data_IF_575182510814
#
_entry.id   IF_575182510814
#
_cell.length_a   1.000
_cell.length_b   1.000
_cell.length_c   1.000
_cell.angle_alpha   90.00
_cell.angle_beta   90.00
_cell.angle_gamma   90.00
#
_symmetry.space_group_name_H-M   'P 1'
#
loop_
_entity.id
_entity.type
_entity.pdbx_description
1 polymer ?
#
# COMPACT_ATOMS: atom_id res chain seq x y z
N UNK A 1 24.29 18.54 -1.91
CA UNK A 1 22.52 19.15 -3.16
C UNK A 1 21.97 18.10 -3.27
N UNK A 2 21.51 17.29 -1.93
CA UNK A 2 20.51 16.47 -1.86
C UNK A 2 18.99 16.58 -1.67
N UNK A 3 18.76 17.43 -0.80
CA UNK A 3 17.34 17.30 -0.45
C UNK A 3 16.78 18.52 -1.42
N UNK A 4 17.35 19.53 -1.55
CA UNK A 4 16.65 20.53 -2.47
C UNK A 4 16.48 20.02 -4.06
N UNK A 5 17.39 19.21 -4.71
CA UNK A 5 16.89 18.62 -5.65
C UNK A 5 16.23 17.73 -5.87
N UNK A 6 15.96 16.47 -4.84
CA UNK A 6 14.67 15.99 -4.89
C UNK A 6 13.41 16.45 -4.46
N UNK A 7 13.69 18.08 -3.93
CA UNK A 7 12.33 18.88 -4.18
C UNK A 7 12.11 19.50 -5.22
N UNK A 8 12.89 20.18 -5.92
CA UNK A 8 13.02 20.94 -7.18
C UNK A 8 12.14 19.69 -8.34
N UNK A 9 12.40 17.88 -8.13
CA UNK A 9 11.96 17.04 -9.06
C UNK A 9 10.80 16.73 -8.78
N UNK A 10 10.30 16.78 -7.62
CA UNK A 10 9.23 16.19 -7.25
C UNK A 10 8.26 16.78 -5.95
N UNK A 11 7.95 18.38 -6.55
CA UNK A 11 7.41 19.45 -5.53
C UNK A 11 5.87 19.26 -5.20
N UNK A 12 5.09 18.05 -5.85
CA UNK A 12 4.11 17.42 -4.92
C UNK A 12 4.62 16.36 -3.71
N UNK A 13 5.68 15.97 -3.36
CA UNK A 13 5.94 14.79 -2.52
C UNK A 13 5.95 16.00 -1.08
N UNK A 14 6.29 17.46 -0.94
CA UNK A 14 6.12 17.91 0.32
C UNK A 14 5.32 18.06 1.22
N UNK A 15 3.92 17.97 0.80
CA UNK A 15 2.53 18.48 1.37
C UNK A 15 2.73 16.72 1.93
N UNK A 16 2.63 15.83 1.60
CA UNK A 16 3.08 14.43 2.09
C UNK A 16 3.86 13.96 2.66
N UNK A 17 4.76 14.16 2.65
CA UNK A 17 5.74 14.39 4.02
C UNK A 17 5.68 15.10 4.96
N UNK A 18 5.14 16.12 4.82
CA UNK A 18 4.94 16.89 5.74
C UNK A 18 3.73 16.53 7.12
N UNK A 19 2.35 15.98 6.25
CA UNK A 19 1.45 15.05 7.33
C UNK A 19 1.66 14.09 7.71
N UNK A 20 2.51 13.23 6.61
CA UNK A 20 3.13 12.03 7.13
C UNK A 20 4.17 11.88 8.59
N UNK A 21 5.33 13.40 8.36
CA UNK A 21 5.92 13.43 9.57
C UNK A 21 4.90 13.70 10.91
N UNK A 22 4.16 14.36 10.88
CA UNK A 22 2.65 15.08 11.58
C UNK A 22 2.04 13.87 12.36
N UNK A 23 1.64 12.88 11.79
CA UNK A 23 1.25 11.64 12.05
C UNK A 23 2.34 10.78 12.95
N UNK A 24 3.74 10.67 11.92
CA UNK A 24 4.56 9.82 13.01
C UNK A 24 4.76 10.75 14.36
N UNK A 25 4.99 11.88 14.25
CA UNK A 25 5.13 12.39 15.58
C UNK A 25 3.90 12.73 16.71
N UNK A 26 2.81 12.41 16.26
CA UNK A 26 1.42 11.99 17.05
C UNK A 26 1.53 10.29 17.53
N UNK A 27 2.67 9.52 16.60
CA UNK A 27 2.47 8.11 17.10
C UNK A 27 3.65 8.15 17.69
N UNK A 28 4.57 8.88 18.14
CA UNK A 28 5.45 8.72 19.24
C UNK A 28 5.17 9.34 21.11
N UNK A 29 3.99 9.96 20.89
CA UNK A 29 2.90 9.87 22.05
C UNK A 29 2.53 8.60 22.30
N UNK A 30 3.13 7.99 23.65
CA UNK A 30 3.40 6.95 24.46
C UNK A 30 2.32 7.24 25.12
N UNK A 31 1.39 6.03 25.11
CA UNK A 31 0.48 6.04 26.84
C UNK A 31 0.97 6.24 27.94
N UNK A 32 0.58 6.35 29.33
CA UNK A 32 0.94 6.69 30.57
C UNK A 32 1.26 4.90 30.81
N UNK A 33 0.95 3.75 30.72
CA UNK A 33 0.95 2.78 31.61
C UNK A 33 2.54 2.06 30.67
N UNK A 34 3.18 1.68 31.61
CA UNK A 34 5.07 1.19 31.26
C UNK A 34 5.00 0.33 29.92
N UNK A 35 4.47 -0.98 30.48
CA UNK A 35 4.47 -2.17 29.56
C UNK A 35 4.06 -1.50 28.43
N UNK A 36 2.71 -0.99 28.17
CA UNK A 36 2.55 -0.53 27.02
C UNK A 36 2.79 0.27 26.08
N UNK A 37 3.61 1.42 27.04
CA UNK A 37 4.67 2.56 26.58
C UNK A 37 5.71 2.17 25.65
N UNK A 38 6.04 1.08 26.09
CA UNK A 38 7.67 0.36 25.87
C UNK A 38 7.05 -0.34 24.43
N UNK A 39 5.87 -1.44 24.46
CA UNK A 39 4.94 -1.51 23.47
C UNK A 39 4.99 -0.57 22.03
N UNK A 40 4.43 0.61 22.40
CA UNK A 40 4.32 1.19 21.30
C UNK A 40 5.32 1.89 21.28
N UNK A 41 6.53 2.10 21.75
CA UNK A 41 7.98 2.78 21.30
C UNK A 41 8.80 1.90 20.37
N UNK A 42 8.58 0.59 21.11
CA UNK A 42 9.02 -0.51 20.37
C UNK A 42 8.78 -1.11 18.91
N UNK A 43 7.38 -0.70 18.94
CA UNK A 43 6.55 -0.56 17.32
C UNK A 43 7.11 0.32 16.80
N UNK A 44 7.43 1.65 17.11
CA UNK A 44 7.55 2.91 16.59
C UNK A 44 9.20 2.42 16.02
N UNK A 45 9.92 1.71 16.89
CA UNK A 45 11.42 1.79 16.61
C UNK A 45 11.86 0.86 15.19
N UNK A 46 10.66 -0.44 15.09
CA UNK A 46 11.08 -1.96 14.74
C UNK A 46 10.59 -1.54 13.20
N UNK A 47 9.41 -1.32 13.08
CA UNK A 47 8.62 -1.58 12.88
C UNK A 47 8.36 0.20 11.55
N UNK A 48 8.36 1.45 11.89
CA UNK A 48 8.76 2.22 11.41
C UNK A 48 7.67 2.87 11.37
N UNK A 49 7.33 3.20 9.62
CA UNK A 49 6.33 3.42 8.89
C UNK A 49 4.79 2.55 9.08
N UNK A 50 5.20 1.11 9.06
CA UNK A 50 3.89 0.41 9.38
C UNK A 50 3.75 0.83 11.01
N UNK A 51 4.19 1.33 12.13
CA UNK A 51 3.41 1.53 13.24
C UNK A 51 2.72 3.01 13.09
N UNK A 52 2.95 3.80 12.13
CA UNK A 52 1.58 4.84 11.92
C UNK A 52 0.23 4.34 11.24
N UNK A 53 0.31 3.05 10.42
CA UNK A 53 -0.77 2.43 10.13
C UNK A 53 -1.54 1.76 11.35
N UNK A 54 -1.05 1.03 12.15
CA UNK A 54 -1.00 0.41 13.61
C UNK A 54 -2.17 1.47 14.17
N UNK A 55 -1.16 2.63 14.12
CA UNK A 55 -1.57 3.50 15.55
C UNK A 55 -2.72 4.24 14.87
N UNK A 56 -3.58 3.90 13.17
CA UNK A 56 -4.74 4.67 13.26
C UNK A 56 -6.20 3.23 13.27
N UNK A 57 -5.30 2.12 13.92
CA UNK A 57 -7.05 1.51 14.56
C UNK A 57 -7.47 1.77 15.28
N UNK A 58 -8.99 1.12 15.79
CA UNK A 58 -9.77 1.16 16.81
C UNK A 58 -8.89 0.93 18.20
N UNK A 59 -9.22 1.84 19.21
CA UNK A 59 -8.22 1.55 20.30
C UNK A 59 -8.13 -0.13 20.85
N UNK A 60 -8.95 -0.56 21.39
CA UNK A 60 -8.76 -2.12 21.49
C UNK A 60 -7.92 -3.17 20.57
N UNK A 61 -8.14 -2.78 19.32
CA UNK A 61 -7.47 -3.49 17.96
C UNK A 61 -6.46 -3.29 18.09
N UNK A 62 -5.92 -1.73 18.14
CA UNK A 62 -4.48 -1.26 17.66
C UNK A 62 -3.74 -1.85 18.98
N UNK A 63 -4.21 -2.02 20.14
CA UNK A 63 -3.29 -2.87 21.09
C UNK A 63 -3.12 -4.42 20.74
N UNK A 64 -4.35 -5.10 20.35
CA UNK A 64 -4.15 -6.99 20.28
C UNK A 64 -3.14 -6.46 18.62
N UNK A 65 -3.01 -5.81 17.92
CA UNK A 65 -2.20 -5.64 16.56
C UNK A 65 -0.92 -5.00 16.86
N UNK A 66 -0.49 -4.49 17.82
CA UNK A 66 0.54 -3.86 18.62
C UNK A 66 0.84 -5.10 19.18
N UNK A 67 0.83 -6.00 19.71
CA UNK A 67 0.87 -7.09 20.53
C UNK A 67 1.34 -8.35 19.75
N UNK A 68 0.41 -8.89 18.54
CA UNK A 68 0.42 -9.76 17.77
C UNK A 68 1.83 -9.32 16.76
N UNK A 69 2.09 -8.19 16.25
CA UNK A 69 3.26 -7.60 15.52
C UNK A 69 4.38 -7.76 16.06
N UNK A 70 4.44 -7.38 17.95
CA UNK A 70 5.94 -7.24 18.36
C UNK A 70 6.22 -8.86 19.25
N UNK A 71 4.88 -9.90 19.13
CA UNK A 71 5.46 -10.99 19.82
C UNK A 71 5.67 -11.28 17.54
N UNK A 72 5.27 -11.92 16.84
CA UNK A 72 6.15 -12.35 16.16
C UNK A 72 7.52 -11.66 15.69
N UNK A 73 7.54 -10.43 15.82
CA UNK A 73 8.94 -9.44 15.62
C UNK A 73 9.96 -10.23 16.29
N UNK A 74 9.68 -11.04 17.70
CA UNK A 74 10.51 -11.67 18.34
C UNK A 74 10.59 -12.98 17.55
N UNK A 75 9.48 -13.77 17.49
CA UNK A 75 9.85 -15.10 16.80
C UNK A 75 10.66 -14.71 15.78
N UNK A 76 10.32 -13.84 14.45
CA UNK A 76 11.49 -13.21 13.32
C UNK A 76 12.84 -13.07 13.71
N UNK A 77 12.99 -12.52 15.15
CA UNK A 77 14.44 -12.01 15.98
C UNK A 77 15.23 -13.51 16.07
N UNK A 78 14.46 -14.60 16.48
CA UNK A 78 15.00 -15.98 16.79
C UNK A 78 15.28 -16.56 15.38
N UNK A 79 14.83 -16.25 14.59
CA UNK A 79 14.72 -17.07 13.06
C UNK A 79 15.72 -16.46 12.33
N UNK A 80 15.83 -14.99 12.28
CA UNK A 80 17.12 -14.86 12.03
C UNK A 80 18.27 -14.26 11.93
N UNK A 81 18.52 -14.23 13.52
CA UNK A 81 19.60 -14.15 13.88
C UNK A 81 20.27 -15.90 13.73
N UNK A 82 21.50 -15.82 12.91
CA UNK A 82 22.36 -16.35 11.74
C UNK A 82 23.52 -16.94 12.96
N UNK A 83 23.87 -16.37 14.05
CA UNK A 83 24.57 -16.49 15.40
C UNK A 83 24.36 -17.61 16.53
N UNK A 84 22.61 -17.66 16.01
CA UNK A 84 22.29 -19.34 16.78
C UNK A 84 22.57 -20.52 15.99
N UNK A 85 23.37 -21.46 16.90
CA UNK A 85 22.85 -22.94 16.13
C UNK A 85 21.70 -23.15 15.88
N UNK A 86 21.48 -24.00 14.98
CA UNK A 86 20.46 -24.50 14.64
C UNK A 86 19.48 -25.82 15.55
N UNK A 87 20.63 -26.23 16.57
CA UNK A 87 20.37 -26.97 17.24
C UNK A 87 19.86 -26.07 18.58
N UNK A 88 20.10 -25.12 18.73
CA UNK A 88 19.62 -24.21 19.95
C UNK A 88 18.06 -23.48 19.39
N UNK A 89 18.54 -23.84 18.19
CA UNK A 89 17.24 -22.29 17.30
C UNK A 89 15.71 -23.10 17.41
N UNK A 90 16.23 -24.37 16.64
CA UNK A 90 14.95 -25.14 16.62
C UNK A 90 13.85 -25.18 17.52
N UNK A 91 14.54 -26.08 18.62
CA UNK A 91 13.34 -25.47 20.09
C UNK A 91 12.72 -24.43 20.40
N UNK A 92 13.58 -23.20 20.73
CA UNK A 92 13.31 -22.07 21.00
C UNK A 92 11.57 -21.65 20.05
N UNK A 93 11.96 -22.07 19.11
CA UNK A 93 11.18 -21.64 18.09
C UNK A 93 9.67 -22.00 18.43
N UNK A 94 10.17 -23.58 18.49
CA UNK A 94 8.88 -24.39 18.70
C UNK A 94 8.37 -24.17 19.75
N UNK A 95 9.05 -23.27 20.80
CA UNK A 95 8.35 -23.50 22.07
C UNK A 95 7.52 -22.08 22.28
N UNK A 96 8.35 -21.04 21.61
CA UNK A 96 8.48 -19.61 21.90
C UNK A 96 6.55 -19.53 22.08
N UNK A 97 5.62 -20.09 21.46
CA UNK A 97 4.48 -19.82 21.46
C UNK A 97 3.63 -20.00 23.24
N UNK A 98 4.41 -20.95 23.97
CA UNK A 98 4.19 -21.07 25.40
C UNK A 98 4.98 -19.93 26.26
N UNK A 99 5.94 -19.43 25.60
CA UNK A 99 7.25 -18.44 25.87
C UNK A 99 6.30 -17.16 26.01
N UNK A 100 5.17 -16.94 25.47
CA UNK A 100 4.61 -16.00 25.15
C UNK A 100 3.96 -15.72 26.21
N UNK A 101 3.59 -16.59 27.34
CA UNK A 101 2.33 -16.60 28.80
C UNK A 101 3.55 -16.48 29.92
N UNK A 102 4.86 -16.63 29.57
CA UNK A 102 6.25 -16.26 31.02
C UNK A 102 6.33 -15.33 31.03
N UNK A 103 5.82 -14.12 32.56
CA UNK A 103 6.44 -13.22 32.70
C UNK A 103 7.36 -12.72 33.11
N UNK A 104 8.65 -13.83 33.46
CA UNK A 104 9.45 -13.92 33.97
C UNK A 104 11.09 -14.58 32.00
N UNK A 105 10.14 -14.28 31.33
CA UNK A 105 11.01 -15.13 29.87
C UNK A 105 12.20 -13.96 30.07
N UNK A 106 13.27 -15.23 29.64
CA UNK A 106 14.28 -15.00 29.93
C UNK A 106 15.79 -15.93 29.45
N UNK A 107 14.92 -16.64 28.45
CA UNK A 107 15.36 -17.94 27.55
C UNK A 107 16.66 -17.60 26.55
N UNK A 108 15.99 -16.38 25.75
CA UNK A 108 17.04 -16.25 24.54
C UNK A 108 17.40 -14.98 24.39
N UNK A 109 18.39 -14.01 24.61
CA UNK A 109 19.05 -12.95 23.65
C UNK A 109 19.18 -13.00 22.91
N UNK A 110 18.57 -12.69 21.82
CA UNK A 110 19.58 -12.29 20.42
C UNK A 110 19.55 -11.03 19.24
N UNK A 111 19.88 -11.03 18.36
CA UNK A 111 19.68 -9.85 17.35
C UNK A 111 20.05 -8.93 17.77
N UNK A 112 20.21 -7.52 17.05
CA UNK A 112 20.78 -6.95 16.90
C UNK A 112 19.80 -4.91 16.97
N UNK A 113 20.77 -4.33 17.92
CA UNK A 113 20.24 -3.22 17.80
C UNK A 113 18.76 -3.12 19.07
N UNK A 114 17.44 -2.78 18.43
CA UNK A 114 16.07 -2.49 18.57
C UNK A 114 15.59 -3.81 18.60
N UNK A 115 16.42 -4.67 18.10
CA UNK A 115 15.64 -6.06 17.72
C UNK A 115 15.89 -6.64 19.43
N UNK A 116 17.42 -6.60 19.88
CA UNK A 116 18.08 -7.08 21.11
C UNK A 116 17.27 -6.57 21.97
N UNK A 117 17.14 -5.20 21.73
CA UNK A 117 16.42 -4.70 23.11
C UNK A 117 15.09 -5.48 23.38
N UNK A 118 14.44 -5.46 22.18
CA UNK A 118 12.65 -5.94 22.20
C UNK A 118 12.84 -7.41 23.12
N UNK A 119 14.03 -8.11 23.13
CA UNK A 119 14.38 -9.26 23.29
C UNK A 119 14.72 -9.78 24.53
N UNK A 120 15.24 -8.64 24.92
CA UNK A 120 15.87 -8.10 26.61
C UNK A 120 14.66 -8.50 27.32
N UNK A 121 13.89 -6.83 26.75
CA UNK A 121 12.66 -6.60 27.57
C UNK A 121 11.33 -7.27 27.71
N UNK A 122 11.29 -8.00 26.89
CA UNK A 122 10.07 -9.59 26.26
C UNK A 122 9.02 -9.42 27.50
N UNK A 123 9.35 -9.64 28.24
CA UNK A 123 8.47 -9.73 29.70
C UNK A 123 7.46 -8.76 29.59
N UNK A 124 8.06 -6.68 29.03
CA UNK A 124 7.00 -6.22 28.87
C UNK A 124 5.83 -6.64 28.03
N UNK A 125 6.74 -6.78 27.12
CA UNK A 125 5.34 -7.42 25.93
C UNK A 125 4.46 -8.58 26.51
N UNK A 126 4.90 -9.49 27.00
CA UNK A 126 4.17 -10.62 27.87
C UNK A 126 2.93 -10.23 28.72
N UNK A 127 3.41 -9.07 29.56
CA UNK A 127 2.70 -8.09 30.65
C UNK A 127 1.36 -7.50 30.13
N UNK A 128 1.45 -7.33 28.82
CA UNK A 128 0.39 -6.36 27.77
C UNK A 128 -0.25 -7.69 27.22
N UNK A 129 0.41 -8.43 26.47
CA UNK A 129 -0.63 -9.88 25.99
C UNK A 129 -1.08 -10.38 27.05
N UNK A 130 -1.17 -10.76 28.25
CA UNK A 130 -1.70 -11.55 28.93
C UNK A 130 -3.30 -10.70 29.10
N UNK A 131 -3.07 -9.30 29.00
CA UNK A 131 -3.82 -8.83 29.32
C UNK A 131 -5.10 -8.38 28.55
N UNK A 132 -4.58 -8.69 27.14
CA UNK A 132 -5.38 -8.83 26.27
C UNK A 132 -6.76 -9.47 26.45
N UNK A 133 -8.17 -9.38 25.90
CA UNK A 133 -8.71 -10.19 25.96
C UNK A 133 -8.55 -12.04 24.84
N UNK A 134 -9.48 -12.95 25.80
CA UNK A 134 -9.14 -14.08 25.43
C UNK A 134 -9.11 -14.36 23.83
N UNK A 135 -10.15 -14.23 22.85
CA UNK A 135 -10.14 -13.81 21.64
C UNK A 135 -8.76 -13.68 20.71
N UNK A 136 -8.37 -12.99 21.35
CA UNK A 136 -7.15 -12.03 20.72
C UNK A 136 -5.82 -12.89 21.26
N UNK A 137 -6.13 -13.69 22.08
CA UNK A 137 -4.89 -14.32 23.16
C UNK A 137 -4.95 -15.76 22.04
N UNK A 138 -6.02 -16.00 21.85
CA UNK A 138 -5.70 -17.43 21.35
C UNK A 138 -5.92 -17.56 20.27
N UNK A 139 -5.91 -16.47 19.17
CA UNK A 139 -5.29 -16.13 18.13
C UNK A 139 -3.71 -15.60 18.04
N UNK A 140 -3.19 -14.83 18.43
CA UNK A 140 -2.05 -14.97 18.96
C UNK A 140 -1.00 -15.82 19.07
N UNK A 141 -1.60 -16.73 20.30
CA UNK A 141 -0.95 -17.89 20.48
C UNK A 141 -0.87 -19.26 19.77
N UNK A 142 -2.19 -19.19 18.82
CA UNK A 142 -2.29 -20.18 17.70
C UNK A 142 -1.31 -19.78 16.17
N UNK A 143 -1.35 -18.81 16.02
CA UNK A 143 -0.23 -18.06 14.87
C UNK A 143 1.14 -18.28 14.95
N UNK A 144 1.82 -17.82 16.33
CA UNK A 144 3.15 -17.82 16.90
C UNK A 144 3.37 -19.65 17.27
N UNK A 145 2.77 -20.66 16.98
CA UNK A 145 3.11 -21.76 17.14
C UNK A 145 2.42 -22.11 16.04
N UNK A 146 2.07 -21.93 14.70
CA UNK A 146 2.20 -22.57 13.70
C UNK A 146 3.21 -21.79 12.77
N UNK A 147 3.54 -20.22 13.33
CA UNK A 147 4.35 -19.89 12.66
C UNK A 147 6.06 -20.39 12.98
N UNK A 148 6.63 -20.70 14.10
CA UNK A 148 7.20 -20.76 15.22
C UNK A 148 7.27 -22.62 14.40
N UNK A 149 6.51 -23.90 14.34
CA UNK A 149 7.20 -25.09 13.36
C UNK A 149 6.92 -24.09 12.20
N UNK A 150 6.22 -23.59 11.27
CA UNK A 150 6.90 -23.57 10.09
C UNK A 150 8.44 -23.02 9.79
N UNK A 151 8.78 -21.90 10.75
CA UNK A 151 9.97 -21.77 10.96
C UNK A 151 11.26 -22.68 11.02
N UNK A 152 11.13 -23.67 12.15
CA UNK A 152 11.75 -24.58 12.57
C UNK A 152 11.93 -25.88 11.15
N UNK A 153 10.68 -26.11 10.60
CA UNK A 153 11.07 -27.02 9.12
C UNK A 153 11.91 -26.42 8.29
N UNK A 154 12.05 -25.23 7.66
CA UNK A 154 12.55 -24.11 6.60
C UNK A 154 14.32 -24.03 7.45
N UNK A 155 14.55 -23.86 8.99
CA UNK A 155 15.71 -23.62 9.05
C UNK A 155 16.59 -24.97 9.06
N UNK A 156 16.30 -26.40 8.40
CA UNK A 156 16.85 -27.70 8.22
C UNK A 156 16.75 -27.95 6.73
N UNK A 157 15.95 -27.19 5.99
CA UNK A 157 15.56 -27.12 4.59
C UNK A 157 15.70 -26.05 3.62
N UNK A 158 16.08 -26.39 2.47
CA UNK A 158 16.37 -25.50 0.97
C UNK A 158 14.93 -25.32 0.59
N UNK A 159 14.97 -23.79 0.07
CA UNK A 159 13.68 -23.95 -0.82
C UNK A 159 13.84 -24.27 -2.11
N UNK A 160 13.61 -25.51 -2.41
CA UNK A 160 13.94 -26.32 -4.08
C UNK A 160 12.25 -25.56 -4.87
N UNK A 161 11.73 -25.81 -4.84
CA UNK A 161 10.74 -25.63 -5.24
C UNK A 161 9.70 -24.42 -5.58
N UNK A 162 8.38 -23.96 -6.19
CA UNK A 162 7.56 -22.91 -6.34
C UNK A 162 7.39 -23.31 -5.26
N UNK A 163 6.24 -24.39 -4.72
CA UNK A 163 5.72 -25.22 -3.34
C UNK A 163 6.39 -25.15 -2.27
N UNK A 164 7.49 -24.89 -2.43
CA UNK A 164 8.21 -24.68 -1.06
C UNK A 164 8.04 -23.22 -0.80
N UNK A 165 8.86 -22.56 -1.74
CA UNK A 165 8.77 -21.42 -0.79
C UNK A 165 7.12 -20.59 -1.10
N UNK A 166 5.89 -21.08 -1.32
CA UNK A 166 4.57 -20.49 -1.42
C UNK A 166 4.38 -21.29 0.26
N UNK A 167 4.67 -22.33 0.76
CA UNK A 167 4.92 -23.02 2.24
C UNK A 167 5.72 -22.10 3.31
N UNK A 168 6.79 -21.50 2.93
CA UNK A 168 7.67 -20.96 3.40
C UNK A 168 7.06 -19.57 3.64
N UNK A 169 6.41 -19.21 2.89
CA UNK A 169 5.70 -17.59 2.26
C UNK A 169 4.22 -17.73 3.38
N UNK A 170 3.43 -19.18 3.40
CA UNK A 170 2.64 -19.33 4.25
C UNK A 170 2.69 -18.98 5.67
N UNK A 171 3.52 -19.71 5.97
CA UNK A 171 4.15 -19.89 7.76
C UNK A 171 4.45 -18.42 7.85
N UNK A 172 5.43 -17.64 7.16
CA UNK A 172 5.93 -16.81 7.88
C UNK A 172 5.35 -15.21 7.80
N UNK A 173 3.58 -15.35 6.62
CA UNK A 173 3.38 -13.93 6.39
C UNK A 173 2.33 -14.10 5.99
N UNK A 174 1.39 -15.74 5.23
CA UNK A 174 0.55 -15.81 5.05
C UNK A 174 -0.39 -15.95 6.44
N UNK A 175 -0.04 -16.70 7.40
CA UNK A 175 -0.65 -16.78 8.31
C UNK A 175 -0.39 -16.00 9.41
N UNK A 176 0.09 -14.36 9.10
CA UNK A 176 -0.45 -13.40 9.52
C UNK A 176 -1.53 -12.33 8.75
N UNK A 177 -1.87 -13.05 8.26
CA UNK A 177 -2.85 -12.73 6.90
C UNK A 177 -3.74 -13.02 7.45
N UNK A 178 -3.99 -14.58 8.12
CA UNK A 178 -4.84 -15.09 8.32
C UNK A 178 -5.27 -14.99 9.94
N UNK A 179 -4.00 -14.90 11.00
CA UNK A 179 -4.22 -14.37 12.23
C UNK A 179 -4.73 -12.66 11.94
N UNK A 180 -4.45 -11.57 11.35
CA UNK A 180 -4.82 -10.42 11.29
C UNK A 180 -6.61 -10.62 11.21
N UNK A 181 -7.71 -11.55 10.08
CA UNK A 181 -8.34 -11.81 9.94
C UNK A 181 -9.08 -12.31 10.67
N UNK A 182 -8.68 -12.82 11.36
CA UNK A 182 -8.79 -13.62 12.78
C UNK A 182 -9.02 -12.48 13.82
N UNK A 183 -8.78 -11.97 14.28
CA UNK A 183 -9.15 -10.39 15.01
C UNK A 183 -9.66 -9.25 14.48
N UNK A 184 -9.98 -9.29 13.70
CA UNK A 184 -11.14 -8.44 12.72
C UNK A 184 -11.78 -8.94 12.99
N UNK A 185 -12.23 -9.95 12.65
CA UNK A 185 -13.87 -11.38 12.94
C UNK A 185 -13.77 -11.08 14.62
N UNK A 186 -12.83 -11.45 15.19
CA UNK A 186 -12.93 -11.13 16.81
C UNK A 186 -13.19 -10.08 17.86
N UNK A 187 -12.52 -8.93 16.93
CA UNK A 187 -13.35 -7.59 17.26
C UNK A 187 -14.69 -7.15 17.13
N UNK A 188 -15.50 -7.77 15.91
CA UNK A 188 -16.38 -7.62 15.75
C UNK A 188 -16.57 -6.45 14.77
N UNK A 189 -15.62 -5.85 14.45
CA UNK A 189 -15.07 -4.83 13.87
C UNK A 189 -15.49 -5.36 12.11
N UNK A 190 -15.26 -6.49 11.92
CA UNK A 190 -15.47 -7.22 10.72
C UNK A 190 -16.76 -8.89 10.72
N UNK A 191 -16.99 -9.06 9.78
CA UNK A 191 -18.15 -9.82 9.75
C UNK A 191 -17.56 -11.42 10.22
N UNK A 192 -17.98 -12.37 10.50
CA UNK A 192 -17.21 -13.64 10.96
C UNK A 192 -16.55 -14.41 9.86
N UNK A 193 -17.04 -13.85 8.81
CA UNK A 193 -16.96 -14.39 7.22
C UNK A 193 -15.15 -14.43 7.54
N UNK A 194 -14.50 -13.31 7.68
CA UNK A 194 -13.07 -12.85 7.79
C UNK A 194 -12.71 -14.25 8.25
N UNK A 195 -13.05 -15.22 9.55
CA UNK A 195 -12.13 -15.89 10.16
C UNK A 195 -12.55 -17.20 9.56
N UNK A 196 -13.93 -17.23 9.41
CA UNK A 196 -14.30 -18.70 8.53
C UNK A 196 -14.02 -19.13 6.66
N UNK A 197 -14.27 -18.19 6.26
CA UNK A 197 -14.55 -18.44 4.71
C UNK A 197 -13.37 -17.52 3.86
N UNK A 198 -12.30 -16.85 4.54
CA UNK A 198 -11.49 -16.08 3.99
C UNK A 198 -10.27 -16.30 4.11
N UNK A 199 -9.70 -17.53 4.40
CA UNK A 199 -8.27 -18.08 5.21
C UNK A 199 -7.52 -18.00 3.20
N UNK A 200 -7.61 -18.56 2.81
CA UNK A 200 -7.36 -18.24 1.15
C UNK A 200 -6.82 -17.16 0.59
N UNK A 201 -7.83 -16.05 0.77
CA UNK A 201 -7.51 -14.86 0.55
C UNK A 201 -6.48 -13.60 1.11
N UNK A 202 -6.66 -14.27 2.07
CA UNK A 202 -5.37 -13.97 4.00
C UNK A 202 -4.05 -14.03 3.67
N UNK A 203 -4.32 -15.64 3.28
CA UNK A 203 -2.78 -16.17 2.65
C UNK A 203 -2.07 -15.47 1.71
N UNK A 204 -3.15 -15.53 0.79
CA UNK A 204 -2.58 -14.48 -0.48
C UNK A 204 -2.15 -13.08 -0.15
N UNK A 205 -2.53 -12.45 0.66
CA UNK A 205 -2.19 -11.15 0.74
C UNK A 205 -0.87 -11.36 1.72
N UNK A 206 -0.85 -12.41 2.70
CA UNK A 206 0.64 -12.33 2.97
C UNK A 206 1.84 -12.59 2.46
N UNK A 207 1.55 -13.50 1.08
CA UNK A 207 2.06 -14.00 0.47
C UNK A 207 3.07 -13.32 -0.68
N UNK A 208 1.75 -12.13 -1.01
CA UNK A 208 2.37 -11.05 -2.16
C UNK A 208 3.36 -10.11 -1.09
N UNK A 209 3.31 -9.85 -0.20
CA UNK A 209 4.13 -8.77 0.64
C UNK A 209 5.36 -9.93 1.12
N UNK A 210 5.28 -10.66 1.24
CA UNK A 210 6.50 -11.15 1.27
C UNK A 210 7.23 -11.94 0.40
N UNK A 211 6.45 -11.92 -0.57
CA UNK A 211 7.30 -12.73 -1.86
C UNK A 211 8.08 -11.37 -2.84
N UNK A 212 7.34 -10.06 -2.17
CA UNK A 212 7.71 -8.70 -2.83
C UNK A 212 8.90 -8.32 -1.99
N UNK A 213 9.30 -8.65 -0.53
CA UNK A 213 10.02 -8.49 0.23
C UNK A 213 11.42 -8.93 -0.04
N UNK A 214 11.27 -10.44 -0.20
CA UNK A 214 12.00 -11.77 -0.46
C UNK A 214 13.06 -11.28 -2.18
N UNK A 215 11.95 -10.62 -2.74
CA UNK A 215 12.47 -10.25 -4.12
C UNK A 215 13.39 -9.10 -3.98
N UNK A 216 12.97 -8.49 -2.99
CA UNK A 216 13.58 -6.57 -3.14
C UNK A 216 14.75 -6.64 -2.37
N UNK A 217 14.71 -7.37 -0.95
CA UNK A 217 15.74 -7.71 -0.35
C UNK A 217 17.29 -8.68 -0.66
N UNK A 218 16.90 -9.33 -1.75
CA UNK A 218 18.30 -10.35 -1.72
C UNK A 218 19.58 -10.21 -1.53
N UNK A 219 20.10 -8.97 -2.07
CA UNK A 219 21.56 -8.52 -1.44
C UNK A 219 21.51 -8.62 0.08
N UNK A 220 20.59 -7.77 0.37
CA UNK A 220 20.81 -8.26 2.05
C UNK A 220 21.21 -9.24 2.91
N UNK A 221 20.23 -10.34 1.92
CA UNK A 221 20.24 -11.51 2.32
C UNK A 221 21.07 -12.24 2.62
N UNK A 222 22.07 -12.31 1.13
CA UNK A 222 22.72 -12.93 0.95
C UNK A 222 24.44 -12.58 1.06
N UNK A 223 24.18 -11.16 1.86
CA UNK A 223 25.29 -10.83 2.44
C UNK A 223 25.60 -10.65 4.31
N UNK A 224 24.52 -11.47 4.30
CA UNK A 224 24.12 -11.97 5.67
C UNK A 224 25.55 -12.37 6.45
N UNK A 225 25.86 -12.20 7.63
CA UNK A 225 27.25 -12.59 8.56
C UNK A 225 26.39 -13.55 9.68
N UNK A 226 26.98 -14.77 10.02
CA UNK A 226 28.22 -15.45 9.33
C UNK A 226 27.44 -16.18 8.23
N UNK A 227 26.36 -16.31 7.76
CA UNK A 227 26.15 -17.31 6.84
C UNK A 227 24.93 -16.58 6.20
N UNK A 228 24.82 -16.63 4.24
CA UNK A 228 23.83 -16.25 4.05
C UNK A 228 22.43 -16.71 4.25
N UNK A 229 21.24 -15.97 3.94
CA UNK A 229 19.46 -15.92 3.76
C UNK A 229 19.23 -16.60 2.43
N UNK A 230 18.93 -17.84 2.52
CA UNK A 230 18.48 -18.30 0.79
C UNK A 230 16.83 -18.44 0.59
N UNK A 231 16.24 -17.36 0.80
CA UNK A 231 14.63 -17.49 -0.07
C UNK A 231 14.22 -17.62 -1.24
N UNK A 232 15.59 -17.67 -2.25
CA UNK A 232 15.04 -17.74 -3.51
C UNK A 232 14.69 -19.50 -4.16
N UNK A 233 13.71 -19.66 -4.83
CA UNK A 233 13.67 -21.41 -4.73
C UNK A 233 14.31 -22.23 -6.11
N UNK A 234 14.93 -22.67 -5.51
CA UNK A 234 16.44 -23.24 -6.22
C UNK A 234 15.42 -23.61 -8.13
N UNK A 235 14.60 -23.76 -8.18
CA UNK A 235 13.74 -24.69 -9.56
C UNK A 235 13.76 -22.88 -10.69
N UNK A 236 13.65 -21.98 -9.58
CA UNK A 236 13.63 -20.69 -10.47
C UNK A 236 15.08 -20.41 -10.87
N UNK A 237 16.31 -20.28 -9.43
CA UNK A 237 17.79 -19.61 -9.92
C UNK A 237 18.52 -20.59 -10.13
N UNK A 238 18.52 -21.77 -10.58
CA UNK A 238 19.60 -22.72 -11.03
C UNK A 238 18.85 -22.72 -12.18
N UNK A 239 17.95 -21.92 -13.33
CA UNK A 239 18.19 -21.59 -14.21
C UNK A 239 18.74 -20.63 -15.04
N UNK A 240 19.42 -19.90 -14.25
CA UNK A 240 20.17 -18.90 -14.38
C UNK A 240 21.68 -18.34 -13.72
N UNK A 241 21.76 -18.94 -12.74
CA UNK A 241 23.18 -18.91 -12.40
C UNK A 241 23.37 -20.71 -11.43
N UNK A 242 24.62 -20.87 -11.36
CA UNK A 242 25.09 -22.44 -10.69
C UNK A 242 24.96 -22.56 -9.37
N UNK A 243 25.03 -20.77 -8.50
CA UNK A 243 24.79 -20.82 -7.06
C UNK A 243 24.29 -19.19 -6.70
N UNK A 244 23.20 -19.23 -6.42
CA UNK A 244 22.10 -18.25 -5.84
C UNK A 244 23.06 -16.98 -5.75
N UNK A 245 24.14 -17.06 -4.78
CA UNK A 245 24.68 -15.64 -4.62
C UNK A 245 25.72 -15.34 -5.91
N UNK A 246 25.84 -16.46 -7.36
CA UNK A 246 26.19 -16.04 -7.83
C UNK A 246 25.49 -14.60 -8.94
N UNK A 247 24.30 -14.54 -8.43
CA UNK A 247 23.56 -13.26 -9.10
C UNK A 247 23.96 -11.48 -8.41
N UNK A 248 24.54 -11.90 -7.12
CA UNK A 248 25.11 -10.17 -6.96
C UNK A 248 26.39 -9.79 -7.75
N UNK A 249 27.00 -10.70 -9.03
CA UNK A 249 27.99 -10.48 -9.58
C UNK A 249 27.67 -9.61 -11.11
N UNK A 250 28.24 -8.14 -10.97
CA UNK A 250 27.89 -7.51 -12.40
C UNK A 250 27.81 -8.49 -13.44
N UNK A 251 29.06 -9.06 -13.72
CA UNK A 251 28.81 -10.35 -15.08
C UNK A 251 27.64 -10.97 -15.00
N UNK A 252 26.81 -11.40 -14.37
CA UNK A 252 25.52 -12.00 -14.52
C UNK A 252 24.61 -11.56 -14.56
N UNK A 253 24.66 -9.83 -14.53
CA UNK A 253 23.48 -9.20 -14.66
C UNK A 253 22.02 -9.34 -15.54
N UNK A 254 22.47 -9.66 -16.51
CA UNK A 254 21.23 -10.20 -17.48
C UNK A 254 20.56 -11.20 -16.81
N UNK A 255 21.35 -12.17 -16.41
CA UNK A 255 20.51 -13.23 -16.00
C UNK A 255 19.76 -13.18 -14.52
N UNK A 256 20.62 -12.04 -13.71
CA UNK A 256 20.38 -12.23 -12.72
C UNK A 256 18.84 -11.46 -13.12
N UNK A 257 18.61 -10.12 -13.62
CA UNK A 257 17.21 -9.59 -14.01
C UNK A 257 16.11 -10.52 -14.94
N UNK A 258 16.75 -11.09 -15.62
CA UNK A 258 15.50 -12.53 -16.22
C UNK A 258 15.04 -13.62 -14.93
N UNK A 259 16.12 -14.08 -13.51
CA UNK A 259 15.29 -14.56 -13.06
C UNK A 259 14.25 -13.93 -11.86
N UNK A 260 15.35 -12.58 -11.56
CA UNK A 260 14.33 -11.42 -11.13
C UNK A 260 12.62 -11.27 -11.54
N UNK A 261 12.83 -11.18 -13.43
CA UNK A 261 11.48 -11.12 -13.59
C UNK A 261 10.70 -12.22 -13.26
N UNK A 262 11.21 -13.55 -13.44
CA UNK A 262 10.50 -14.58 -13.12
C UNK A 262 9.67 -14.67 -11.64
N UNK A 263 10.43 -14.16 -10.50
CA UNK A 263 10.15 -14.33 -9.56
C UNK A 263 9.03 -13.10 -8.83
N UNK A 264 9.05 -11.82 -9.88
CA UNK A 264 7.98 -10.95 -9.76
C UNK A 264 6.66 -11.40 -10.55
N UNK A 265 6.80 -11.97 -11.84
CA UNK A 265 5.62 -13.09 -12.20
C UNK A 265 4.99 -13.82 -11.18
N UNK A 266 5.98 -14.31 -10.33
CA UNK A 266 5.46 -15.16 -9.97
C UNK A 266 4.45 -14.41 -8.39
N UNK A 267 5.25 -13.66 -7.85
CA UNK A 267 4.61 -12.71 -7.03
C UNK A 267 3.38 -11.81 -8.06
N UNK A 268 3.03 -11.73 -8.70
CA UNK A 268 1.94 -10.93 -9.19
C UNK A 268 0.91 -12.10 -9.63
N UNK A 269 0.86 -12.57 -9.41
CA UNK A 269 -0.33 -14.35 -9.63
C UNK A 269 -0.80 -13.78 -7.93
N UNK A 270 -0.67 -13.28 -6.85
CA UNK A 270 -1.48 -13.04 -5.62
C UNK A 270 -2.24 -11.51 -5.70
N UNK A 271 -2.18 -10.52 -6.93
CA UNK A 271 -2.65 -9.28 -6.86
C UNK A 271 -4.37 -9.61 -6.81
N UNK A 272 -4.24 -10.29 -7.71
CA UNK A 272 -6.36 -10.24 -8.11
C UNK A 272 -6.54 -10.48 -6.45
N UNK A 273 -6.24 -11.39 -5.96
CA UNK A 273 -6.98 -12.51 -4.53
C UNK A 273 -6.45 -10.80 -3.49
N UNK A 274 -5.46 -10.59 -3.28
CA UNK A 274 -5.29 -9.05 -2.69
C UNK A 274 -6.45 -8.07 -2.58
N UNK A 275 -6.53 -7.87 -3.97
CA UNK A 275 -7.57 -6.39 -4.30
C UNK A 275 -9.46 -7.39 -3.97
N UNK A 276 -9.16 -9.02 -4.06
CA UNK A 276 -10.33 -9.51 -3.79
C UNK A 276 -11.07 -9.47 -2.76
N UNK A 277 -9.84 -9.56 -1.13
CA UNK A 277 -9.41 -9.62 0.20
C UNK A 277 -10.06 -8.61 0.63
N UNK A 278 -9.13 -6.83 -0.01
CA UNK A 278 -9.64 -5.59 0.42
C UNK A 278 -11.10 -5.11 -0.22
N UNK A 279 -11.54 -5.48 -1.30
CA UNK A 279 -12.83 -5.14 -1.59
C UNK A 279 -14.12 -5.83 -0.25
N UNK A 280 -13.69 -6.54 0.41
CA UNK A 280 -14.46 -7.32 1.23
C UNK A 280 -14.46 -6.62 2.90
N UNK A 281 -13.36 -5.62 2.86
CA UNK A 281 -13.54 -4.72 4.01
C UNK A 281 -14.27 -3.98 4.25
N UNK A 282 -15.00 -3.76 5.25
CA UNK A 282 -15.92 -2.57 5.63
C UNK A 282 -15.13 -1.49 6.29
N UNK A 283 -14.48 -1.91 7.62
CA UNK A 283 -14.16 -0.56 8.79
C UNK A 283 -12.90 0.08 7.61
N UNK A 284 -13.02 1.73 7.76
CA UNK A 284 -12.08 2.13 7.39
C UNK A 284 -10.58 2.25 7.94
N UNK A 285 -10.59 2.25 9.46
CA UNK A 285 -9.41 1.80 9.68
C UNK A 285 -8.77 0.90 9.25
N UNK A 286 -9.40 -0.62 9.35
CA UNK A 286 -8.87 -1.97 8.59
C UNK A 286 -8.61 -2.05 7.24
N UNK A 287 -9.00 -1.41 6.82
CA UNK A 287 -9.55 -1.38 5.36
C UNK A 287 -7.95 -0.32 4.60
N UNK A 288 -7.61 0.78 5.66
CA UNK A 288 -6.64 1.23 5.37
C UNK A 288 -5.01 0.32 5.42
N UNK A 289 -5.63 -0.02 6.59
CA UNK A 289 -4.56 -0.90 7.38
C UNK A 289 -4.08 -1.97 6.97
N UNK A 290 -4.74 -2.61 5.97
CA UNK A 290 -4.53 -3.64 5.16
C UNK A 290 -3.96 -3.34 3.60
N UNK A 291 -4.78 -1.80 3.21
CA UNK A 291 -4.30 -1.60 1.89
C UNK A 291 -3.01 -0.53 1.20
N UNK A 292 -2.67 0.06 2.27
CA UNK A 292 -1.68 0.64 2.20
C UNK A 292 -0.15 -0.27 2.00
N UNK A 293 -0.24 -1.22 2.68
CA UNK A 293 1.15 -2.07 2.49
C UNK A 293 1.13 -3.00 1.08
N UNK A 294 -0.27 -3.31 0.34
CA UNK A 294 -0.42 -3.78 -0.69
C UNK A 294 -0.01 -3.17 -1.78
N UNK A 295 -0.45 -1.72 -1.79
CA UNK A 295 -0.67 -0.57 -2.70
C UNK A 295 1.41 -0.38 -3.06
N UNK A 296 1.59 -0.04 -1.56
CA UNK A 296 3.03 -0.11 -1.57
C UNK A 296 3.73 -1.39 -2.01
N UNK A 297 3.36 -2.92 -1.74
CA UNK A 297 4.29 -4.10 -2.55
C UNK A 297 3.94 -3.49 -4.16
N UNK A 298 2.68 -3.81 -4.54
CA UNK A 298 2.79 -3.64 -6.25
C UNK A 298 3.31 -2.52 -6.81
N UNK A 299 3.52 -1.31 -5.80
CA UNK A 299 4.42 0.16 -6.27
C UNK A 299 6.26 -0.41 -6.25
N UNK A 300 6.79 -1.22 -5.12
CA UNK A 300 7.68 -1.53 -4.96
C UNK A 300 8.12 -2.75 -5.92
N UNK A 301 7.36 -3.45 -6.73
CA UNK A 301 7.92 -4.76 -7.85
C UNK A 301 7.45 -4.32 -8.88
N UNK A 302 6.97 -2.81 -9.04
CA UNK A 302 6.80 -2.21 -10.42
C UNK A 302 8.46 -1.23 -10.13
N UNK A 303 8.83 -1.11 -9.10
CA UNK A 303 10.15 -0.26 -9.28
C UNK A 303 11.25 -1.66 -8.97
N UNK A 304 11.09 -2.73 -9.25
CA UNK A 304 12.23 -3.86 -9.00
C UNK A 304 12.11 -4.64 -10.23
N UNK A 305 11.22 -4.25 -10.92
CA UNK A 305 10.82 -5.09 -12.15
C UNK A 305 11.70 -4.94 -13.38
N UNK A 306 13.19 -5.49 -14.10
CA UNK A 306 13.53 -5.11 -14.99
C UNK A 306 14.53 -4.62 -14.39
N UNK A 307 14.91 -4.06 -13.32
CA UNK A 307 15.95 -3.44 -12.35
C UNK A 307 17.67 -4.11 -12.08
N UNK A 308 18.50 -3.96 -12.59
CA UNK A 308 19.64 -4.31 -12.43
C UNK A 308 20.11 -3.76 -10.60
N UNK A 309 19.54 -3.05 -10.29
CA UNK A 309 20.00 -2.13 -8.99
C UNK A 309 19.78 -3.21 -7.73
N UNK A 310 18.64 -3.90 -7.82
CA UNK A 310 18.40 -4.61 -6.68
C UNK A 310 19.52 -5.63 -6.27
N UNK A 311 20.77 -6.16 -7.49
CA UNK A 311 21.66 -6.73 -6.94
C UNK A 311 22.70 -6.03 -6.37
N UNK A 312 22.50 -4.60 -6.37
CA UNK A 312 23.75 -3.80 -6.14
C UNK A 312 23.06 -3.13 -4.49
N UNK A 313 22.36 -3.04 -4.33
CA UNK A 313 21.59 -2.67 -3.06
C UNK A 313 20.35 -2.90 -3.03
N UNK A 314 19.67 -1.73 -2.21
CA UNK A 314 18.11 -2.44 -1.57
C UNK A 314 17.24 -1.13 -2.63
N UNK A 315 16.52 -1.98 -3.44
CA UNK A 315 15.46 -0.49 -4.26
C UNK A 315 14.83 -0.45 -3.38
N UNK A 316 14.26 0.84 -3.19
CA UNK A 316 12.98 1.60 -2.48
C UNK A 316 12.28 2.38 -3.42
N UNK A 317 11.08 2.65 -2.93
CA UNK A 317 10.12 3.60 -3.39
C UNK A 317 10.93 4.85 -2.86
N UNK A 318 11.12 6.07 -3.57
CA UNK A 318 11.31 7.21 -2.72
C UNK A 318 9.90 7.64 -1.78
N UNK A 319 10.56 8.11 -0.64
CA UNK A 319 9.56 8.26 0.17
C UNK A 319 8.46 8.97 0.50
N UNK A 320 8.63 10.18 -0.72
CA UNK A 320 7.27 10.98 -1.01
C UNK A 320 6.27 10.31 -1.69
N UNK A 321 6.96 9.37 -2.40
CA UNK A 321 5.80 8.42 -3.55
C UNK A 321 5.06 7.02 -2.32
N UNK A 322 5.39 7.06 -0.99
CA UNK A 322 5.41 6.05 0.72
C UNK A 322 4.06 6.76 1.14
N UNK A 323 4.79 8.36 1.20
CA UNK A 323 3.93 8.78 1.92
C UNK A 323 2.41 9.54 0.82
N UNK A 324 2.72 9.55 -0.07
CA UNK A 324 1.68 9.22 -1.13
C UNK A 324 0.98 8.43 -0.90
N UNK A 325 1.21 7.43 -1.79
CA UNK A 325 0.32 5.64 -1.39
C UNK A 325 -0.41 5.77 -0.01
N UNK A 326 -0.26 6.37 1.77
CA UNK A 326 -0.50 6.52 2.68
C UNK A 326 -1.18 7.16 2.84
N UNK A 327 -1.12 8.20 2.04
CA UNK A 327 -2.45 9.51 2.19
C UNK A 327 -3.58 9.30 1.12
N UNK A 328 -3.48 8.43 0.11
CA UNK A 328 -4.29 7.72 -1.11
C UNK A 328 -4.83 6.78 -0.92
N UNK A 329 -4.75 5.44 0.01
CA UNK A 329 -5.00 4.39 0.16
C UNK A 329 -6.21 4.41 1.14
N UNK A 330 -7.45 5.11 0.53
CA UNK A 330 -8.62 5.89 1.51
C UNK A 330 -9.81 4.58 1.65
N UNK A 331 -10.11 4.28 0.36
CA UNK A 331 -11.11 3.61 -0.70
C UNK A 331 -10.69 2.63 -1.47
N UNK A 332 -11.75 1.88 -1.88
CA UNK A 332 -11.36 0.61 -3.03
C UNK A 332 -11.71 1.69 -4.72
N UNK A 333 -11.86 2.73 -4.49
CA UNK A 333 -11.67 3.60 -5.89
C UNK A 333 -10.23 4.07 -6.17
N UNK A 334 -9.53 4.35 -4.90
CA UNK A 334 -8.21 5.07 -5.14
C UNK A 334 -7.24 3.28 -4.87
N UNK A 335 -7.76 2.75 -4.61
CA UNK A 335 -6.78 1.55 -4.54
C UNK A 335 -6.91 0.75 -5.83
N UNK A 336 -8.02 0.77 -5.85
CA UNK A 336 -7.70 0.19 -7.93
C UNK A 336 -6.96 0.99 -8.84
N UNK A 337 -6.98 2.23 -8.61
CA UNK A 337 -6.26 3.35 -9.15
C UNK A 337 -5.04 3.33 -9.10
N UNK A 338 -4.69 2.90 -8.03
CA UNK A 338 -2.96 2.84 -7.52
C UNK A 338 -2.40 1.69 -8.38
N UNK A 339 -3.25 0.31 -7.50
CA UNK A 339 -2.92 -1.24 -8.50
C UNK A 339 -2.51 -0.49 -10.16
N UNK A 340 -3.72 -0.18 -10.94
CA UNK A 340 -3.80 -0.20 -12.29
C UNK A 340 -2.43 0.70 -12.58
N UNK A 341 -2.12 1.68 -11.56
CA UNK A 341 -1.05 2.92 -12.36
C UNK A 341 0.41 2.00 -12.21
N UNK A 342 0.33 0.88 -10.55
CA UNK A 342 1.94 0.34 -11.09
C UNK A 342 2.32 -0.83 -11.88
N UNK A 343 1.13 -1.34 -11.96
CA UNK A 343 1.07 -1.97 -12.64
C UNK A 343 1.24 -2.25 -14.56
N UNK A 344 0.36 -0.70 -14.58
CA UNK A 344 1.36 -0.33 -16.21
C UNK A 344 2.50 0.39 -15.94
N UNK A 345 2.96 0.73 -14.88
CA UNK A 345 4.59 0.77 -15.31
C UNK A 345 5.36 -0.53 -15.00
N UNK A 346 5.32 -1.33 -14.58
CA UNK A 346 5.36 -2.52 -14.58
C UNK A 346 5.78 -3.47 -16.18
N UNK A 347 4.27 -3.41 -16.48
CA UNK A 347 3.48 -3.58 -17.81
C UNK A 347 4.38 -2.92 -18.87
N UNK A 348 5.32 -1.81 -19.10
CA UNK A 348 5.93 -1.00 -20.12
C UNK A 348 7.11 -1.05 -19.79
N UNK A 349 7.71 -1.83 -18.84
CA UNK A 349 9.52 -2.26 -18.41
C UNK A 349 9.54 -3.56 -19.19
N UNK A 350 8.07 -4.30 -19.70
CA UNK A 350 8.19 -6.06 -19.80
C UNK A 350 9.13 -5.68 -21.02
N UNK A 351 10.40 -6.00 -21.40
CA UNK A 351 11.12 -6.19 -22.80
C UNK A 351 10.57 -7.26 -23.23
N UNK A 352 11.13 -7.44 -25.21
CA UNK A 352 10.58 -8.58 -25.49
C UNK A 352 11.80 -9.93 -25.48
N UNK A 353 12.54 -9.40 -25.33
CA UNK A 353 13.98 -10.74 -24.86
C UNK A 353 13.91 -11.33 -23.74
N UNK A 354 12.38 -10.80 -22.38
CA UNK A 354 12.35 -11.58 -20.98
C UNK A 354 11.41 -12.80 -21.81
N UNK A 355 11.75 -13.75 -20.92
CA UNK A 355 11.71 -15.23 -21.09
C UNK A 355 10.48 -15.61 -20.61
N UNK A 356 10.01 -14.87 -19.06
CA UNK A 356 8.39 -14.59 -18.75
C UNK A 356 7.70 -13.49 -19.25
N UNK A 357 7.92 -12.61 -20.42
CA UNK A 357 7.18 -11.72 -20.78
C UNK A 357 5.92 -12.22 -20.97
N UNK A 358 5.13 -13.14 -21.51
CA UNK A 358 3.66 -13.84 -22.16
C UNK A 358 3.07 -13.79 -20.56
N UNK A 359 3.90 -14.26 -19.94
CA UNK A 359 2.93 -14.62 -18.42
C UNK A 359 3.10 -13.41 -17.53
N UNK A 360 4.29 -12.63 -17.79
CA UNK A 360 4.04 -11.35 -17.02
C UNK A 360 3.01 -10.67 -17.36
N UNK A 361 2.79 -10.53 -18.88
CA UNK A 361 1.92 -9.47 -19.22
C UNK A 361 0.46 -9.86 -19.05
N UNK A 362 0.25 -11.37 -19.28
CA UNK A 362 -1.44 -12.34 -18.83
C UNK A 362 -1.59 -11.49 -17.74
N UNK A 363 -0.84 -11.56 -16.65
CA UNK A 363 -0.85 -11.23 -15.59
C UNK A 363 -1.08 -10.19 -14.94
N UNK A 364 -0.65 -8.96 -15.54
CA UNK A 364 -0.38 -7.53 -15.06
C UNK A 364 -2.00 -7.62 -15.84
N UNK A 365 -2.16 -7.74 -17.42
CA UNK A 365 -3.89 -7.86 -17.67
C UNK A 365 -4.85 -8.22 -16.80
N UNK A 366 -4.83 -9.27 -15.73
CA UNK A 366 -5.59 -9.65 -15.30
C UNK A 366 -5.55 -8.79 -13.95
N UNK A 367 -4.56 -8.54 -13.37
CA UNK A 367 -4.37 -7.40 -12.49
C UNK A 367 -5.51 -5.97 -12.56
N UNK A 368 -4.95 -5.61 -13.48
CA UNK A 368 -5.78 -4.36 -14.35
C UNK A 368 -7.00 -4.41 -14.39
N UNK A 369 -7.57 -5.53 -14.87
CA UNK A 369 -9.00 -6.02 -14.98
C UNK A 369 -9.46 -5.91 -13.54
N UNK A 370 -9.16 -6.78 -12.79
CA UNK A 370 -9.77 -6.71 -11.33
C UNK A 370 -9.60 -5.40 -10.93
N UNK A 371 -8.91 -4.74 -10.82
CA UNK A 371 -8.48 -3.40 -10.06
C UNK A 371 -9.43 -2.14 -10.97
N UNK A 372 -9.96 -2.56 -12.20
CA UNK A 372 -11.19 -1.75 -13.16
C UNK A 372 -12.65 -2.31 -12.23
N UNK A 373 -12.96 -3.73 -12.10
CA UNK A 373 -13.76 -4.16 -11.45
C UNK A 373 -13.78 -3.48 -10.00
N UNK A 374 -12.93 -3.51 -9.21
CA UNK A 374 -12.74 -2.95 -8.17
C UNK A 374 -13.46 -1.31 -8.09
N UNK A 375 -12.65 -0.26 -8.83
CA UNK A 375 -13.05 0.83 -9.03
C UNK A 375 -14.56 1.12 -9.80
N UNK A 376 -15.08 0.25 -10.68
CA UNK A 376 -16.16 0.35 -11.22
C UNK A 376 -17.47 0.00 -10.27
N UNK A 377 -17.05 -1.33 -9.35
CA UNK A 377 -17.66 -1.09 -7.98
C UNK A 377 -18.04 -0.53 -6.87
N UNK A 378 -16.54 0.78 -6.63
CA UNK A 378 -16.85 1.68 -5.62
C UNK A 378 -18.22 2.37 -6.13
N UNK A 379 -18.73 3.49 -5.08
CA UNK A 379 -19.52 4.35 -5.00
C UNK A 379 -18.83 5.50 -5.49
N UNK A 380 -18.19 6.01 -5.32
CA UNK A 380 -17.53 7.03 -6.53
C UNK A 380 -16.64 6.60 -7.52
N UNK A 381 -16.58 5.24 -8.04
CA UNK A 381 -16.82 4.73 -9.54
C UNK A 381 -18.27 4.77 -10.11
N UNK A 382 -18.98 4.46 -9.63
CA UNK A 382 -20.01 4.95 -9.86
C UNK A 382 -21.31 6.44 -9.78
N UNK A 383 -20.79 7.30 -9.08
CA UNK A 383 -20.25 8.74 -9.10
C UNK A 383 -19.75 9.07 -10.32
N UNK A 384 -18.75 9.00 -10.63
CA UNK A 384 -17.95 9.72 -11.28
C UNK A 384 -18.25 8.73 -13.00
N UNK A 385 -18.79 7.75 -13.06
CA UNK A 385 -19.41 6.89 -14.03
C UNK A 385 -20.59 8.08 -14.85
N UNK A 386 -21.80 8.39 -14.11
CA UNK A 386 -22.98 8.85 -13.42
C UNK A 386 -22.75 10.01 -14.01
N UNK A 387 -21.56 11.39 -13.59
CA UNK A 387 -21.30 12.36 -13.62
C UNK A 387 -20.31 12.45 -15.24
N UNK A 388 -19.55 11.46 -15.77
CA UNK A 388 -18.96 11.50 -17.30
C UNK A 388 -20.43 11.08 -18.20
N UNK A 389 -21.31 10.39 -18.08
CA UNK A 389 -22.48 10.02 -18.62
C UNK A 389 -23.50 11.56 -18.87
N UNK A 390 -23.70 11.88 -17.61
CA UNK A 390 -24.40 13.28 -17.49
C UNK A 390 -23.13 14.93 -18.35
N UNK A 391 -22.19 14.66 -18.39
CA UNK A 391 -21.32 15.70 -18.75
C UNK A 391 -20.92 15.52 -20.58
N UNK A 392 -21.05 14.16 -21.36
CA UNK A 392 -21.25 13.74 -22.12
C UNK A 392 -22.59 14.21 -22.93
N UNK A 393 -23.61 14.94 -22.36
CA UNK A 393 -25.21 15.52 -22.39
C UNK A 393 -24.73 16.99 -22.52
N UNK A 394 -25.27 17.57 -24.03
CA UNK A 394 -24.88 18.87 -24.51
C UNK A 394 -26.12 19.42 -23.94
N UNK A 395 -25.73 21.15 -23.61
CA UNK A 395 -26.30 21.79 -22.23
C UNK A 395 -28.14 21.61 -23.08
N UNK A 396 -29.16 21.37 -21.89
CA UNK A 396 -30.32 21.53 -23.07
C UNK A 396 -31.00 23.19 -23.55
N UNK A 397 -31.71 22.92 -24.66
CA UNK A 397 -32.04 23.85 -25.51
C UNK A 397 -32.51 25.30 -24.32
N UNK A 398 -33.09 24.43 -23.55
CA UNK A 398 -33.52 25.91 -22.16
C UNK A 398 -32.74 26.40 -22.11
N UNK A 399 -31.63 25.51 -21.23
CA UNK A 399 -30.50 26.42 -20.53
C UNK A 399 -29.67 27.35 -21.29
N UNK A 400 -29.43 26.63 -22.85
CA UNK A 400 -28.69 27.73 -23.49
C UNK A 400 -29.99 28.97 -23.68
N UNK A 401 -30.84 28.65 -24.11
CA UNK A 401 -31.75 30.36 -24.36
C UNK A 401 -32.06 30.97 -23.18
N UNK A 402 -31.70 30.59 -21.72
CA UNK A 402 -31.77 31.23 -20.49
C UNK A 402 -30.52 31.94 -20.19
N UNK A 403 -29.20 31.45 -21.06
CA UNK A 403 -28.00 31.82 -20.64
C UNK A 403 -27.85 33.17 -22.10
N UNK A 404 -28.42 33.28 -23.24
CA UNK A 404 -28.55 33.84 -24.08
C UNK A 404 -29.51 35.37 -23.65
N UNK A 405 -30.47 34.93 -22.94
CA UNK A 405 -31.12 35.78 -22.50
C UNK A 405 -30.38 36.78 -21.34
N UNK A 406 -29.97 36.10 -20.20
CA UNK A 406 -28.91 36.23 -19.09
C UNK A 406 -27.98 37.53 -19.74
N UNK A 407 -27.29 36.81 -20.66
CA UNK A 407 -25.77 37.75 -21.10
C UNK A 407 -26.26 38.71 -22.31
N UNK A 408 -27.08 38.41 -23.03
CA UNK A 408 -27.92 39.24 -23.98
C UNK A 408 -29.06 40.26 -22.93
N UNK A 409 -29.42 40.62 -22.27
CA UNK A 409 -29.60 41.62 -21.05
C UNK A 409 -28.78 41.91 -20.40
N UNK A 410 -27.50 41.24 -20.29
CA UNK A 410 -26.52 41.91 -19.74
C UNK A 410 -25.60 43.00 -20.75
N UNK A 411 -25.76 42.53 -22.00
CA UNK A 411 -24.90 43.38 -23.17
C UNK A 411 -26.28 44.74 -23.14
N UNK A 412 -27.58 44.63 -23.33
CA UNK A 412 -28.09 45.52 -23.03
C UNK A 412 -27.67 46.38 -22.56
N UNK A 413 -27.90 45.67 -21.05
CA UNK A 413 -27.14 46.78 -19.75
C UNK A 413 -26.06 47.53 -20.25
N UNK A 414 -24.92 46.55 -20.01
CA UNK A 414 -23.31 46.85 -20.35
C UNK A 414 -23.17 48.39 -21.45
N UNK A 415 -23.58 48.24 -22.81
CA UNK A 415 -23.91 49.28 -23.83
C UNK A 415 -25.16 49.85 -23.68
N UNK A 416 -25.52 49.91 -22.93
CA UNK A 416 -27.07 51.12 -22.75
C UNK A 416 -27.98 50.74 -23.81
N UNK A 417 -28.02 49.90 -24.09
CA UNK A 417 -28.88 49.71 -25.52
C UNK A 417 -30.82 50.53 -25.06
N UNK A 418 -31.26 51.01 -25.93
CA UNK A 418 -32.53 51.40 -25.20
C UNK A 418 -32.74 52.49 -24.05
N UNK A 419 -31.62 53.01 -23.96
CA UNK A 419 -31.57 53.67 -22.18
C UNK A 419 -32.22 52.10 -21.08
N UNK A 420 -31.61 51.20 -21.19
CA UNK A 420 -31.86 49.87 -20.34
C UNK A 420 -31.20 50.84 -18.77
N UNK A 421 -30.11 51.49 -18.51
CA UNK A 421 -30.26 52.01 -17.48
C UNK A 421 -31.08 52.56 -16.62
N UNK A 422 -31.15 53.58 -17.42
CA UNK A 422 -32.11 54.69 -17.09
C UNK A 422 -33.09 54.43 -16.87
N UNK A 423 -33.80 53.34 -17.41
CA UNK A 423 -35.07 52.18 -17.03
C UNK A 423 -35.29 51.64 -15.30
N UNK A 424 -33.76 51.70 -15.32
CA UNK A 424 -33.41 50.78 -14.19
C UNK A 424 -33.04 51.74 -13.52
N UNK A 425 -33.33 53.23 -12.95
CA UNK A 425 -33.27 54.16 -12.31
C UNK A 425 -32.08 54.63 -12.63
N UNK A 426 -30.81 54.47 -13.04
CA UNK A 426 -29.31 54.71 -12.96
C UNK A 426 -28.41 55.72 -13.62
N UNK A 427 -28.07 56.68 -13.60
CA UNK A 427 -27.68 57.77 -13.98
C UNK A 427 -26.61 57.10 -15.12
N UNK A 428 -26.19 57.01 -16.38
CA UNK A 428 -25.28 56.28 -17.21
C UNK A 428 -23.70 57.30 -16.86
N UNK A 429 -23.90 58.23 -16.86
CA UNK A 429 -22.65 59.76 -16.56
C UNK A 429 -22.06 59.61 -15.27
N UNK A 430 -22.45 59.22 -14.12
CA UNK A 430 -22.26 59.15 -12.97
C UNK A 430 -21.16 57.76 -12.41
N UNK A 431 -20.49 57.52 -13.47
CA UNK A 431 -19.92 55.94 -13.86
C UNK A 431 -18.38 56.36 -14.18
N UNK A 432 -17.65 55.45 -13.70
CA UNK A 432 -16.03 55.69 -14.02
C UNK A 432 -15.77 55.07 -15.16
N UNK A 433 -15.76 55.90 -16.25
CA UNK A 433 -15.57 54.98 -17.59
C UNK A 433 -15.00 53.73 -17.79
N UNK A 434 -13.88 53.54 -16.72
CA UNK A 434 -13.22 52.42 -17.04
C UNK A 434 -13.83 50.83 -16.95
N UNK A 435 -14.82 50.90 -15.76
CA UNK A 435 -15.64 50.25 -15.12
C UNK A 435 -16.81 50.13 -16.50
N UNK A 436 -17.39 51.18 -17.08
CA UNK A 436 -18.37 50.57 -18.06
C UNK A 436 -17.48 49.94 -19.46
N UNK A 437 -15.99 50.12 -19.34
CA UNK A 437 -15.45 49.73 -20.50
C UNK A 437 -15.12 48.06 -20.21
N UNK A 438 -14.76 47.83 -18.72
CA UNK A 438 -14.75 46.57 -18.50
C UNK A 438 -15.95 45.74 -18.41
N UNK A 439 -16.67 46.20 -18.39
CA UNK A 439 -18.63 45.52 -18.71
C UNK A 439 -19.06 45.72 -19.85
N UNK A 440 -18.60 46.03 -20.91
CA UNK A 440 -18.56 45.99 -22.11
C UNK A 440 -17.95 45.16 -22.41
N UNK A 441 -16.51 44.21 -22.25
CA UNK A 441 -15.58 43.52 -22.58
C UNK A 441 -15.93 42.30 -21.97
N UNK A 442 -16.52 41.87 -20.56
CA UNK A 442 -17.37 41.37 -19.94
C UNK A 442 -18.86 40.36 -20.71
N UNK A 443 -19.48 41.29 -21.07
CA UNK A 443 -20.81 41.29 -21.50
C UNK A 443 -20.36 40.55 -23.32
N UNK A 444 -19.39 40.98 -23.89
CA UNK A 444 -18.96 40.67 -25.46
C UNK A 444 -18.44 39.32 -24.94
N UNK A 445 -17.68 39.29 -24.63
CA UNK A 445 -17.25 37.41 -23.57
C UNK A 445 -17.80 36.52 -23.47
N UNK A 446 -19.41 37.29 -22.99
CA UNK A 446 -20.32 36.32 -22.57
C UNK A 446 -21.69 36.03 -23.43
N UNK A 447 -21.51 36.80 -24.61
CA UNK A 447 -22.68 36.39 -25.54
C UNK A 447 -21.26 35.14 -26.65
N UNK A 448 -20.17 35.75 -27.10
CA UNK A 448 -19.65 34.66 -27.45
C UNK A 448 -19.15 33.37 -27.04
N UNK A 449 -19.66 33.51 -25.82
CA UNK A 449 -19.11 31.85 -25.12
C UNK A 449 -20.81 31.80 -24.91
N UNK A 450 -21.91 31.46 -25.70
CA UNK A 450 -23.06 31.33 -25.10
C UNK A 450 -23.30 30.67 -26.77
N UNK A 451 -22.70 31.44 -27.97
CA UNK A 451 -23.02 31.41 -29.31
C UNK A 451 -22.19 29.96 -29.73
N UNK A 452 -20.53 30.09 -28.88
CA UNK A 452 -19.93 29.07 -29.38
C UNK A 452 -20.63 27.64 -28.93
N UNK A 453 -21.40 27.81 -27.36
CA UNK A 453 -22.01 26.84 -27.03
C UNK A 453 -23.47 26.21 -27.40
N UNK A 454 -23.89 27.29 -28.44
CA UNK A 454 -24.88 27.21 -29.21
C UNK A 454 -24.32 26.32 -30.42
N UNK A 455 -23.23 26.83 -30.84
CA UNK A 455 -22.75 26.20 -32.37
C UNK A 455 -22.18 24.63 -32.34
N UNK A 456 -21.26 24.74 -30.88
CA UNK A 456 -20.73 23.43 -30.56
C UNK A 456 -21.84 22.34 -30.87
N UNK A 457 -23.04 22.36 -30.38
CA UNK A 457 -23.85 21.30 -30.44
C UNK A 457 -24.32 20.89 -31.84
N UNK A 458 -24.38 21.36 -32.64
CA UNK A 458 -24.99 21.19 -34.46
C UNK A 458 -23.93 19.91 -34.55
N UNK A 459 -22.97 20.30 -33.96
CA UNK A 459 -21.83 19.11 -34.87
C UNK A 459 -21.96 17.62 -34.29
N UNK A 460 -22.68 17.52 -33.17
CA UNK A 460 -22.98 16.24 -32.45
C UNK A 460 -24.33 15.36 -32.82
N UNK A 461 -25.24 16.21 -33.82
CA UNK A 461 -26.27 15.66 -34.37
C UNK A 461 -26.45 15.10 -35.82
N UNK A 462 -24.78 15.16 -36.51
CA UNK A 462 -24.75 15.12 -38.00
C UNK A 462 -23.84 13.56 -38.05
#
# INVERSE_FOLDING_TARGET
MGAISVLLRHPFDVFPLLRVKKMADEAKKLPKEENLAFCYDMLNKVSRSFAIVIQQLDEELRDAVCIFYLVLRALDTIEDDMAIDNAEKVPQLLKFHEDIYDPEYKHLTCGEKHYKTLMVEYPKVTNVFLRLKKPYKDVIADITRRMGKGMADFIESEVNTLKDWDVYCHYVAGLVGIGLSDLWAGSKLEEKKFKTEMEDLSNAMGLFLQKTNIVRDYLEDIQEIPRPRMFWPRVVWGKYATSLDDLQYKKNRTNAVHCLNELITNALTHACDSLEYMSRVKTPSIFRFCAIPQVMAIATLAECYDNGKVFEGVVKIRRGLSARIMLSSNDTYQIGQGFKHFVKILKNKVRKEDPNRKETMRLCDLATEKAQEMIDSSDRGKLEKLRNANNDQPLSMGVKVGLLTLFGGYAAYAFNLEQMRESMGLNPKNGARWVDQMQQVFAVMGVLFVMFLMYSTRRTRR
#
